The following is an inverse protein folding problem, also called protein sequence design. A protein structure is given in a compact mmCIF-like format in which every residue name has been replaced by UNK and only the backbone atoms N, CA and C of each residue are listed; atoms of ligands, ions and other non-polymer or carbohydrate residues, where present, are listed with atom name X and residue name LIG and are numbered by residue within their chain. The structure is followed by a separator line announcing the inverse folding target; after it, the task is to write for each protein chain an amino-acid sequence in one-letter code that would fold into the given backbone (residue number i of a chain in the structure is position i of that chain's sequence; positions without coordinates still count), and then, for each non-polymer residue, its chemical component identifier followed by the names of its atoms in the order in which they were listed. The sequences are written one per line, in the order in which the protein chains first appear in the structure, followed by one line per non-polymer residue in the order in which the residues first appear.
data_IF_168367919240
#
_entry.id   IF_168367919240
#
_cell.length_a   1.000
_cell.length_b   1.000
_cell.length_c   1.000
_cell.angle_alpha   90.00
_cell.angle_beta   90.00
_cell.angle_gamma   90.00
#
_symmetry.space_group_name_H-M   'P 1'
#
loop_
_entity.id
_entity.type
_entity.pdbx_description
1 polymer ?
#
# COMPACT_ATOMS: atom_id res chain seq x y z
N UNK A 1 -1.64 12.19 -30.09
CA UNK A 1 -0.96 12.46 -28.90
C UNK A 1 -0.19 13.92 -29.26
N UNK A 2 -0.72 14.80 -29.03
CA UNK A 2 0.25 16.14 -29.03
C UNK A 2 1.36 16.35 -27.84
N UNK A 3 0.26 16.29 -26.47
CA UNK A 3 1.22 16.55 -25.38
C UNK A 3 1.28 14.75 -25.03
N UNK A 4 2.13 14.48 -23.56
CA UNK A 4 2.44 13.07 -23.17
C UNK A 4 3.83 13.01 -22.25
N UNK A 5 3.35 12.17 -21.22
CA UNK A 5 4.63 12.14 -20.09
C UNK A 5 5.95 11.81 -20.91
N UNK A 6 6.81 11.91 -20.30
CA UNK A 6 8.43 11.98 -21.17
C UNK A 6 8.53 12.13 -22.38
N UNK A 7 7.62 13.12 -23.09
CA UNK A 7 7.74 14.07 -24.19
C UNK A 7 8.67 14.81 -23.95
N UNK A 8 9.65 15.07 -25.45
CA UNK A 8 10.53 16.33 -25.34
C UNK A 8 10.08 17.45 -24.70
N UNK A 9 10.89 18.33 -24.08
CA UNK A 9 10.48 19.65 -23.34
C UNK A 9 9.42 20.16 -23.23
N UNK A 10 9.25 20.92 -24.23
CA UNK A 10 7.90 22.05 -25.25
C UNK A 10 6.81 21.05 -25.35
N UNK A 11 7.12 19.49 -25.34
CA UNK A 11 5.29 18.83 -25.43
C UNK A 11 4.86 17.68 -24.22
N UNK A 12 5.85 18.12 -23.35
CA UNK A 12 5.71 17.45 -21.80
C UNK A 12 4.57 17.75 -21.07
N UNK A 13 3.64 17.19 -20.41
CA UNK A 13 2.82 17.36 -19.69
C UNK A 13 3.38 18.63 -18.41
N UNK A 14 4.20 18.40 -17.94
CA UNK A 14 5.23 18.70 -16.72
C UNK A 14 5.20 20.09 -17.26
N UNK A 15 5.92 20.31 -18.56
CA UNK A 15 6.00 21.70 -18.84
C UNK A 15 4.77 22.54 -19.55
N UNK A 16 3.97 21.97 -19.82
CA UNK A 16 2.84 22.85 -20.61
C UNK A 16 1.69 22.86 -19.08
N UNK A 17 1.87 22.27 -18.10
CA UNK A 17 1.39 22.51 -16.61
C UNK A 17 1.93 23.70 -16.31
N UNK A 18 3.28 23.25 -15.71
CA UNK A 18 4.69 24.35 -14.94
C UNK A 18 4.24 25.86 -15.67
N UNK A 19 4.49 25.78 -16.64
CA UNK A 19 4.22 26.81 -17.77
C UNK A 19 3.48 28.09 -17.57
N UNK A 20 1.97 27.60 -17.49
CA UNK A 20 1.03 27.73 -17.42
C UNK A 20 0.52 28.70 -15.52
N UNK A 21 1.52 28.10 -14.47
CA UNK A 21 1.77 28.44 -13.17
C UNK A 21 3.08 28.59 -12.28
N UNK A 22 3.67 29.32 -12.63
CA UNK A 22 5.40 28.88 -11.43
C UNK A 22 4.96 28.76 -9.84
N UNK A 23 3.74 28.92 -9.47
CA UNK A 23 3.36 29.15 -8.32
C UNK A 23 3.18 27.70 -7.60
N UNK A 24 2.80 26.88 -8.19
CA UNK A 24 1.75 25.99 -7.85
C UNK A 24 2.97 24.41 -7.90
N UNK A 25 2.51 23.72 -6.86
CA UNK A 25 2.97 22.28 -7.35
C UNK A 25 1.85 21.36 -7.82
N UNK A 26 2.73 20.65 -8.69
CA UNK A 26 1.81 19.69 -9.71
C UNK A 26 1.83 18.06 -9.04
N UNK A 27 0.60 17.51 -8.78
CA UNK A 27 1.02 15.92 -8.31
C UNK A 27 1.04 15.06 -9.50
N UNK A 28 1.09 14.03 -9.30
CA UNK A 28 1.77 12.82 -10.35
C UNK A 28 0.26 12.71 -11.12
N UNK A 29 0.48 12.67 -12.47
CA UNK A 29 -0.55 12.39 -13.65
C UNK A 29 -1.46 11.56 -13.17
N UNK A 30 -2.86 10.94 -13.94
CA UNK A 30 -3.12 9.81 -14.19
C UNK A 30 -4.40 9.93 -15.05
N UNK A 31 -4.43 8.57 -15.42
CA UNK A 31 -5.12 8.52 -16.88
C UNK A 31 -6.71 7.54 -16.10
N UNK A 32 -7.96 8.63 -16.44
CA UNK A 32 -9.25 7.90 -16.74
C UNK A 32 -9.98 7.51 -17.93
N UNK A 33 -10.50 6.37 -18.55
CA UNK A 33 -11.49 6.23 -18.87
C UNK A 33 -12.70 6.92 -19.17
N UNK A 34 -13.18 7.73 -19.88
CA UNK A 34 -14.71 8.19 -19.55
C UNK A 34 -15.58 7.69 -20.36
N UNK A 35 -17.11 7.53 -19.63
CA UNK A 35 -17.99 6.76 -20.71
C UNK A 35 -18.39 6.59 -21.85
N UNK A 36 -17.48 8.00 -23.01
CA UNK A 36 -17.65 7.87 -24.05
C UNK A 36 -16.45 7.23 -24.37
N UNK A 37 -15.36 6.59 -23.73
CA UNK A 37 -14.14 5.70 -24.25
C UNK A 37 -13.27 6.47 -25.02
N UNK A 38 -13.33 7.61 -23.94
CA UNK A 38 -12.20 8.95 -24.23
C UNK A 38 -11.36 8.99 -23.23
N UNK A 39 -9.99 8.53 -23.38
CA UNK A 39 -8.87 8.72 -22.47
C UNK A 39 -8.37 9.92 -21.87
N UNK A 40 -8.38 10.69 -20.33
CA UNK A 40 -8.61 11.69 -20.23
C UNK A 40 -7.18 11.86 -19.22
N UNK A 41 -6.33 12.70 -19.21
CA UNK A 41 -4.87 12.75 -18.15
C UNK A 41 -5.28 13.76 -17.29
N UNK A 42 -5.92 13.39 -16.04
CA UNK A 42 -5.83 14.28 -14.66
C UNK A 42 -4.35 14.54 -14.39
N UNK A 43 -4.35 15.87 -14.14
CA UNK A 43 -2.91 16.51 -12.94
C UNK A 43 -3.29 17.48 -12.36
N UNK A 44 -3.76 16.86 -11.05
CA UNK A 44 -3.82 17.83 -9.73
C UNK A 44 -2.85 18.66 -9.47
N UNK A 45 -3.16 20.08 -8.91
CA UNK A 45 -2.39 21.07 -8.64
C UNK A 45 -2.80 21.30 -7.33
N UNK A 46 -1.64 21.67 -6.84
CA UNK A 46 -1.48 21.88 -5.67
C UNK A 46 -0.91 23.62 -5.02
N UNK A 47 -1.89 24.43 -4.97
CA UNK A 47 -1.38 25.88 -4.41
C UNK A 47 -1.11 25.71 -2.98
N UNK A 48 -0.44 27.23 -3.09
CA UNK A 48 -0.33 27.52 -1.15
C UNK A 48 -0.55 28.90 -1.18
N UNK A 49 -1.41 29.18 0.16
CA UNK A 49 -0.99 30.28 0.85
C UNK A 49 -0.59 30.76 1.68
N UNK A 50 -0.36 31.89 2.19
CA UNK A 50 0.92 32.63 2.82
C UNK A 50 0.08 32.76 4.20
N UNK A 51 0.38 31.90 5.06
CA UNK A 51 0.07 32.12 6.60
C UNK A 51 1.68 32.32 7.79
N UNK A 52 1.81 33.53 8.10
CA UNK A 52 3.30 33.63 8.57
C UNK A 52 3.30 33.13 9.90
N UNK A 53 4.20 31.66 9.67
CA UNK A 53 5.55 31.81 9.20
C UNK A 53 5.07 31.07 8.26
N UNK A 54 4.44 30.06 7.93
CA UNK A 54 4.13 28.63 6.67
C UNK A 54 3.29 29.06 5.51
N UNK A 55 4.32 27.97 4.66
CA UNK A 55 2.83 28.00 3.27
C UNK A 55 2.12 27.36 3.34
N UNK A 56 0.37 27.06 3.32
CA UNK A 56 -0.52 26.48 3.92
C UNK A 56 -1.00 25.67 2.24
N UNK A 57 -0.65 24.50 2.08
CA UNK A 57 -1.08 23.91 0.95
C UNK A 57 -2.77 23.68 0.53
N UNK A 58 -3.29 24.02 -0.62
CA UNK A 58 -4.37 23.57 -1.00
C UNK A 58 -4.71 22.81 -2.15
N UNK A 59 -5.91 22.53 -2.57
CA UNK A 59 -6.18 22.08 -3.79
C UNK A 59 -6.73 22.46 -4.89
N UNK A 60 -5.88 23.73 -5.53
CA UNK A 60 -6.27 25.09 -6.24
C UNK A 60 -7.12 24.81 -7.46
N UNK A 61 -6.75 23.72 -8.29
CA UNK A 61 -7.07 23.45 -8.93
C UNK A 61 -6.80 21.91 -9.70
N UNK A 62 -7.38 20.91 -10.94
CA UNK A 62 -7.46 20.18 -11.84
C UNK A 62 -7.11 20.28 -12.99
N UNK A 63 -5.56 20.38 -13.91
CA UNK A 63 -5.68 19.69 -15.37
C UNK A 63 -6.51 18.81 -15.78
N UNK A 64 -7.46 19.39 -17.14
CA UNK A 64 -7.68 17.90 -17.17
C UNK A 64 -7.44 18.12 -19.12
N UNK A 65 -6.42 16.78 -19.50
CA UNK A 65 -5.85 16.86 -21.08
C UNK A 65 -6.34 15.80 -21.66
N UNK A 66 -7.07 16.42 -22.73
CA UNK A 66 -7.54 16.04 -24.08
C UNK A 66 -6.51 14.76 -24.96
N UNK A 67 -7.09 14.02 -25.48
CA UNK A 67 -6.26 13.27 -26.77
C UNK A 67 -6.05 14.33 -27.52
N UNK A 68 -6.90 15.53 -28.21
CA UNK A 68 -6.34 16.14 -29.28
C UNK A 68 -5.17 17.17 -29.16
N UNK A 69 -4.90 17.09 -27.46
CA UNK A 69 -3.91 17.86 -26.56
C UNK A 69 -4.98 19.24 -25.73
N UNK A 70 -5.99 19.64 -26.11
CA UNK A 70 -6.56 20.70 -25.92
C UNK A 70 -6.34 20.65 -23.47
N UNK A 71 -6.48 21.60 -23.19
CA UNK A 71 -5.95 21.51 -21.85
C UNK A 71 -7.17 22.61 -21.52
N UNK A 72 -8.35 21.71 -20.19
CA UNK A 72 -8.99 22.45 -19.48
C UNK A 72 -8.05 22.58 -18.06
N UNK A 73 -8.66 23.51 -17.41
CA UNK A 73 -8.19 23.85 -15.81
C UNK A 73 -9.57 24.08 -15.11
N UNK A 74 -9.91 22.87 -14.26
CA UNK A 74 -11.27 23.36 -13.30
C UNK A 74 -10.74 22.77 -11.92
N UNK A 75 -11.31 24.07 -11.94
CA UNK A 75 -11.93 24.21 -9.77
C UNK A 75 -11.79 23.39 -9.03
N UNK A 76 -11.78 22.84 -7.92
CA UNK A 76 -12.30 22.02 -6.86
C UNK A 76 -13.72 21.56 -7.36
N UNK A 77 -14.47 22.83 -7.03
CA UNK A 77 -15.92 22.81 -7.28
C UNK A 77 -16.41 22.24 -8.33
N UNK A 78 -15.93 22.67 -9.80
CA UNK A 78 -16.10 22.80 -10.83
C UNK A 78 -15.87 20.93 -11.23
N UNK A 79 -14.99 20.64 -11.00
CA UNK A 79 -14.26 18.93 -11.33
C UNK A 79 -15.15 17.91 -10.47
N UNK A 80 -15.78 18.24 -9.09
CA UNK A 80 -16.69 17.58 -8.52
C UNK A 80 -18.10 17.11 -9.20
N UNK A 81 -18.38 18.81 -9.67
CA UNK A 81 -19.89 18.65 -10.03
C UNK A 81 -19.64 18.15 -11.52
N UNK A 82 -18.92 18.18 -12.60
CA UNK A 82 -18.77 17.56 -13.77
C UNK A 82 -19.12 15.56 -13.92
N UNK A 83 -19.76 15.43 -14.47
CA UNK A 83 -20.48 14.15 -14.78
C UNK A 83 -19.22 13.11 -15.41
N UNK A 84 -18.33 13.85 -16.04
CA UNK A 84 -16.85 12.78 -16.33
C UNK A 84 -16.08 12.38 -15.70
N UNK A 85 -16.33 12.89 -14.10
CA UNK A 85 -15.48 12.58 -13.48
C UNK A 85 -16.04 12.07 -12.00
N UNK A 86 -17.21 11.48 -11.95
CA UNK A 86 -17.65 10.84 -10.90
C UNK A 86 -17.59 9.62 -10.71
N UNK A 87 -17.01 9.22 -9.16
CA UNK A 87 -16.19 8.11 -8.58
C UNK A 87 -14.54 8.16 -8.87
N UNK A 88 -14.20 9.31 -9.70
CA UNK A 88 -12.51 9.64 -9.83
C UNK A 88 -12.18 10.00 -8.38
N UNK A 89 -10.74 9.69 -8.49
CA UNK A 89 -9.75 9.86 -7.12
C UNK A 89 -9.14 11.45 -7.44
N UNK A 90 -9.99 12.35 -7.20
CA UNK A 90 -9.60 14.06 -7.62
C UNK A 90 -8.77 14.31 -6.77
N UNK A 91 -8.79 14.37 -5.91
CA UNK A 91 -7.94 14.81 -4.58
C UNK A 91 -6.55 14.70 -4.68
N UNK A 92 -5.71 15.65 -4.48
CA UNK A 92 -4.05 14.98 -4.93
C UNK A 92 -3.91 14.47 -3.54
N UNK A 93 -2.79 13.24 -4.10
CA UNK A 93 -2.23 12.16 -3.19
C UNK A 93 -1.50 13.31 -2.71
N UNK A 94 -0.29 13.76 -2.82
CA UNK A 94 0.77 14.63 -2.52
C UNK A 94 -0.02 15.82 -1.38
N UNK A 95 -1.21 16.24 -1.43
CA UNK A 95 -1.79 17.23 -0.62
C UNK A 95 -2.36 16.36 0.67
N UNK A 96 -2.84 15.05 0.17
CA UNK A 96 -2.95 14.46 1.55
C UNK A 96 -1.61 14.31 2.22
N UNK A 97 -0.94 13.68 1.86
CA UNK A 97 0.56 13.30 2.01
C UNK A 97 0.86 14.69 2.96
N UNK A 98 0.98 15.78 2.57
CA UNK A 98 1.55 16.64 3.00
C UNK A 98 1.27 17.02 4.54
N UNK A 99 -0.85 17.02 4.28
CA UNK A 99 -1.44 17.32 6.00
C UNK A 99 -0.83 15.93 6.67
N UNK A 100 -1.01 14.81 6.08
CA UNK A 100 -0.60 13.56 6.77
C UNK A 100 0.85 13.94 7.64
N UNK A 101 1.63 14.60 6.78
CA UNK A 101 2.86 14.42 7.71
C UNK A 101 3.44 15.58 8.79
N UNK A 102 2.07 16.45 9.04
CA UNK A 102 2.24 17.74 8.99
C UNK A 102 1.41 17.23 10.85
N UNK A 103 0.56 16.45 10.35
CA UNK A 103 -0.84 16.47 11.50
C UNK A 103 -0.16 15.93 12.80
N UNK A 104 1.01 15.64 12.96
CA UNK A 104 1.97 15.63 14.64
C UNK A 104 2.14 17.14 14.74
N UNK A 105 1.79 18.35 13.84
CA UNK A 105 2.07 19.52 14.66
C UNK A 105 0.47 20.25 14.73
N UNK A 106 -0.63 19.66 14.86
CA UNK A 106 -1.57 20.37 15.08
C UNK A 106 -2.11 20.57 16.36
N UNK A 107 -0.96 20.25 17.61
CA UNK A 107 -1.08 21.04 18.46
C UNK A 107 -0.18 21.66 18.97
N UNK A 108 0.21 22.09 18.06
CA UNK A 108 1.26 23.01 17.92
C UNK A 108 2.88 22.62 17.97
N UNK A 109 3.79 23.80 17.33
CA UNK A 109 5.08 23.46 17.48
C UNK A 109 5.93 23.33 18.29
N UNK A 110 5.52 24.20 19.46
CA UNK A 110 6.06 23.57 20.94
C UNK A 110 5.80 22.08 21.07
N UNK A 111 4.46 21.50 21.32
CA UNK A 111 4.32 20.14 21.49
C UNK A 111 5.05 18.94 20.28
N UNK A 112 5.24 19.45 19.37
CA UNK A 112 5.65 18.78 18.12
C UNK A 112 7.02 18.71 18.45
N UNK A 113 7.83 19.59 18.74
CA UNK A 113 9.48 19.63 19.09
C UNK A 113 9.71 18.91 20.64
N UNK A 114 8.74 19.46 21.57
CA UNK A 114 9.37 19.19 23.27
C UNK A 114 8.55 18.57 23.91
N UNK A 115 7.13 18.57 23.96
CA UNK A 115 6.19 17.95 24.84
C UNK A 115 5.64 16.31 23.97
N UNK A 116 5.53 16.32 23.15
CA UNK A 116 4.99 15.38 22.48
C UNK A 116 3.44 14.70 22.90
N UNK A 117 2.85 15.45 23.54
CA UNK A 117 1.64 14.68 23.66
C UNK A 117 0.31 14.60 22.85
N UNK A 118 0.03 13.72 22.29
CA UNK A 118 -0.80 12.91 21.77
C UNK A 118 0.10 13.32 20.56
N UNK A 119 0.68 13.11 20.11
CA UNK A 119 1.57 13.54 18.92
C UNK A 119 1.64 12.26 18.01
N UNK A 120 1.39 11.72 17.06
CA UNK A 120 1.21 10.58 16.05
C UNK A 120 1.99 11.01 14.78
N UNK A 121 2.77 10.12 13.99
CA UNK A 121 3.71 10.33 12.69
C UNK A 121 3.15 9.57 11.79
N UNK A 122 2.95 9.88 10.67
CA UNK A 122 2.44 8.62 9.87
C UNK A 122 3.55 7.31 9.40
N UNK A 123 3.09 6.35 9.99
CA UNK A 123 3.96 5.32 10.01
C UNK A 123 5.13 5.22 8.16
N UNK A 124 6.31 5.18 8.40
CA UNK A 124 7.04 5.05 7.17
C UNK A 124 7.48 3.22 7.42
N UNK A 125 7.76 2.75 5.75
CA UNK A 125 8.75 2.17 5.38
C UNK A 125 10.25 2.25 5.20
N UNK A 126 10.82 1.60 5.81
CA UNK A 126 12.33 1.13 5.71
C UNK A 126 12.78 0.36 4.43
N UNK A 127 13.37 1.60 3.36
CA UNK A 127 13.65 1.16 1.81
C UNK A 127 12.93 0.85 0.86
N UNK A 128 11.50 1.54 1.02
CA UNK A 128 10.12 2.09 0.29
C UNK A 128 9.95 3.32 -0.21
N UNK A 129 10.08 2.88 -2.27
CA UNK A 129 9.66 4.49 -2.48
C UNK A 129 8.07 4.94 -2.18
N UNK A 130 7.28 3.67 -2.21
CA UNK A 130 5.55 4.10 -2.29
C UNK A 130 5.02 4.15 -0.51
N UNK A 131 4.98 5.28 -0.43
CA UNK A 131 5.12 5.73 1.08
C UNK A 131 3.43 6.14 1.17
N UNK A 132 2.70 5.82 2.34
CA UNK A 132 1.31 6.52 2.14
C UNK A 132 1.21 7.87 1.95
N UNK A 133 -0.24 8.19 1.60
CA UNK A 133 -1.13 7.72 1.58
C UNK A 133 -1.53 6.40 0.30
N UNK A 134 -2.47 5.36 0.63
CA UNK A 134 -2.93 4.27 0.10
C UNK A 134 -3.93 4.49 -0.39
N UNK A 135 -4.25 4.10 -1.96
CA UNK A 135 -5.47 4.36 -2.46
C UNK A 135 -6.07 2.97 -1.72
N UNK A 136 -7.16 3.18 -1.25
CA UNK A 136 -8.70 2.05 -0.84
C UNK A 136 -9.76 2.17 -1.77
N UNK A 137 -10.07 1.40 -2.41
CA UNK A 137 -11.65 1.23 -2.97
C UNK A 137 -12.43 1.14 -1.86
N UNK A 138 -13.54 1.64 -1.85
CA UNK A 138 -14.53 2.13 -0.99
C UNK A 138 -15.79 1.95 -1.77
N UNK A 139 -17.01 1.84 -1.53
CA UNK A 139 -18.29 1.61 -1.65
C UNK A 139 -19.19 3.35 -2.63
N UNK A 140 -18.48 4.28 -1.96
CA UNK A 140 -19.02 5.28 -2.80
C UNK A 140 -18.07 6.23 -3.37
N UNK A 141 -16.32 6.36 -2.85
CA UNK A 141 -15.50 6.56 -3.22
C UNK A 141 -14.56 6.45 -2.81
N UNK A 142 -13.28 5.94 -3.53
CA UNK A 142 -11.65 5.98 -3.08
C UNK A 142 -11.89 6.65 -1.96
N UNK A 143 -10.88 5.96 -1.60
CA UNK A 143 -10.39 6.42 0.34
C UNK A 143 -8.71 6.77 0.45
N UNK A 144 -8.42 8.10 0.78
CA UNK A 144 -6.43 8.17 0.59
C UNK A 144 -6.34 7.50 2.16
N UNK A 145 -5.74 6.79 2.46
CA UNK A 145 -5.25 6.41 3.91
C UNK A 145 -3.99 6.13 4.33
N UNK A 146 -4.08 6.83 5.52
CA UNK A 146 -2.52 7.38 6.29
C UNK A 146 -2.62 6.65 7.69
N UNK A 147 -1.53 5.91 8.00
CA UNK A 147 -1.83 5.33 9.23
C UNK A 147 -1.19 5.81 10.21
N UNK A 148 -0.83 6.23 11.34
CA UNK A 148 -0.62 7.27 12.01
C UNK A 148 0.01 6.16 13.45
N UNK A 149 1.61 6.38 13.64
CA UNK A 149 1.67 5.36 15.30
C UNK A 149 2.12 7.03 15.78
N UNK A 150 2.01 6.52 17.43
CA UNK A 150 2.37 7.10 18.15
C UNK A 150 3.66 7.67 18.26
N UNK A 151 4.56 8.44 18.49
CA UNK A 151 6.15 8.85 18.23
C UNK A 151 6.68 8.19 19.44
N UNK A 152 6.07 7.86 20.54
CA UNK A 152 6.56 7.05 21.99
C UNK A 152 6.54 5.24 21.80
N UNK A 153 5.49 5.05 20.92
CA UNK A 153 5.16 3.38 20.46
C UNK A 153 6.01 2.90 19.39
N UNK A 154 7.06 2.45 19.17
CA UNK A 154 7.48 1.61 18.19
C UNK A 154 6.24 0.54 18.17
N UNK A 155 5.43 -0.01 16.39
CA UNK A 155 5.31 -1.00 16.10
C UNK A 155 3.50 -0.97 16.43
N UNK A 156 2.63 0.24 16.97
CA UNK A 156 1.24 0.53 17.02
C UNK A 156 0.83 1.15 16.84
N UNK A 157 -0.49 1.81 15.93
CA UNK A 157 -1.38 2.55 15.63
C UNK A 157 -2.13 3.02 16.44
N UNK A 158 -2.43 4.64 16.00
CA UNK A 158 -3.30 5.34 17.42
C UNK A 158 -4.22 6.41 16.08
N UNK A 159 -3.96 6.15 15.03
CA UNK A 159 -5.26 7.20 14.43
C UNK A 159 -4.77 6.86 12.66
N UNK A 160 -5.74 6.67 12.24
CA UNK A 160 -6.15 6.64 10.86
C UNK A 160 -6.20 7.93 10.14
N UNK A 161 -5.83 8.66 9.59
CA UNK A 161 -6.21 9.81 8.21
C UNK A 161 -7.28 9.29 7.09
N UNK A 162 -8.47 9.46 6.94
CA UNK A 162 -9.04 9.17 5.71
C UNK A 162 -9.32 10.18 4.83
N UNK A 163 -9.19 10.48 3.85
CA UNK A 163 -9.54 11.32 2.73
C UNK A 163 -10.56 10.45 1.78
N UNK A 164 -11.56 11.61 1.99
CA UNK A 164 -12.61 10.99 0.48
C UNK A 164 -11.49 11.39 -0.66
N UNK A 165 -11.13 10.56 -1.46
CA UNK A 165 -10.70 10.75 -2.48
C UNK A 165 -11.12 11.53 -4.31
N UNK A 166 -12.20 11.72 -3.92
CA UNK A 166 -12.87 12.43 -4.43
C UNK A 166 -13.07 14.29 -4.44
N UNK A 167 -13.38 14.05 -2.86
CA UNK A 167 -13.89 15.73 -2.91
C UNK A 167 -12.46 16.25 -1.50
N UNK A 168 -12.04 15.58 -1.07
CA UNK A 168 -10.63 15.99 -0.37
C UNK A 168 -11.28 15.84 1.31
N UNK A 169 -12.70 15.49 1.69
CA UNK A 169 -13.19 15.47 2.80
C UNK A 169 -12.19 14.46 3.64
N UNK A 170 -11.76 15.19 4.69
CA UNK A 170 -11.28 13.91 5.99
C UNK A 170 -12.11 13.67 6.85
N UNK A 171 -11.61 12.54 7.39
CA UNK A 171 -12.02 11.44 8.58
C UNK A 171 -10.95 11.47 9.23
N UNK A 172 -10.92 11.37 10.76
CA UNK A 172 -9.66 10.67 11.68
C UNK A 172 -10.50 9.78 12.49
N UNK A 173 -10.19 8.31 12.35
CA UNK A 173 -10.42 7.68 13.42
C UNK A 173 -9.36 7.17 14.27
N UNK A 174 -9.82 7.26 15.21
CA UNK A 174 -8.59 7.41 16.39
C UNK A 174 -8.69 6.29 17.23
N UNK A 175 -8.05 5.41 17.87
CA UNK A 175 -8.21 4.33 18.32
C UNK A 175 -8.38 4.34 19.71
N UNK A 176 -8.94 3.86 20.51
CA UNK A 176 -9.47 4.37 22.21
C UNK A 176 -8.00 3.97 23.01
N UNK A 177 -7.88 4.89 23.63
CA UNK A 177 -6.72 4.77 24.59
C UNK A 177 -6.44 3.34 25.24
N UNK A 178 -7.64 1.94 25.23
CA UNK A 178 -7.66 1.19 25.86
C UNK A 178 -7.27 0.11 25.19
N UNK A 179 -7.22 0.22 23.62
CA UNK A 179 -7.20 -0.67 22.52
C UNK A 179 -6.01 -0.60 22.27
N UNK A 180 -4.71 -1.50 21.83
CA UNK A 180 -3.69 -1.62 21.42
C UNK A 180 -3.83 -2.43 20.14
N UNK A 181 -3.44 -1.93 18.69
CA UNK A 181 -3.62 -1.93 17.44
C UNK A 181 -2.54 -2.54 17.00
N UNK A 182 -1.97 -3.28 16.19
CA UNK A 182 -0.77 -4.10 15.93
C UNK A 182 -1.00 -1.98 14.35
N UNK A 183 0.19 -1.75 14.06
CA UNK A 183 1.00 -1.33 13.13
C UNK A 183 1.35 -2.22 12.20
N UNK A 184 1.16 -1.38 10.79
CA UNK A 184 1.22 -2.06 9.32
C UNK A 184 2.88 -2.68 9.47
N UNK A 185 3.99 -1.79 10.12
CA UNK A 185 5.49 -2.87 10.62
C UNK A 185 5.41 -4.15 11.08
N UNK A 186 4.73 -4.10 12.08
CA UNK A 186 4.36 -5.27 12.63
C UNK A 186 3.53 -6.18 11.98
N UNK A 187 2.51 -6.14 11.23
CA UNK A 187 1.96 -7.05 10.51
C UNK A 187 2.62 -7.52 9.82
N UNK A 188 3.26 -6.95 8.81
CA UNK A 188 4.76 -7.77 7.64
C UNK A 188 5.88 -8.77 8.73
N UNK A 189 5.88 -8.05 10.05
CA UNK A 189 6.69 -9.38 10.88
C UNK A 189 5.95 -10.39 11.50
N UNK A 190 4.71 -10.38 11.75
CA UNK A 190 3.85 -11.60 12.14
C UNK A 190 3.23 -12.24 10.95
N UNK A 191 3.32 -11.99 9.52
CA UNK A 191 3.32 -12.66 8.34
C UNK A 191 4.90 -13.25 7.94
N UNK A 192 5.63 -12.85 8.14
CA UNK A 192 7.30 -13.18 8.37
C UNK A 192 7.10 -14.44 9.10
N UNK A 193 6.73 -14.46 10.72
CA UNK A 193 6.69 -15.62 11.57
C UNK A 193 5.89 -16.35 11.00
N UNK A 194 4.85 -16.72 10.50
CA UNK A 194 3.55 -17.39 9.66
C UNK A 194 4.26 -18.04 8.80
N UNK A 195 5.19 -17.80 8.10
CA UNK A 195 5.49 -18.44 7.05
C UNK A 195 7.51 -18.87 6.96
N UNK A 196 7.88 -19.09 8.51
CA UNK A 196 9.45 -19.20 8.76
C UNK A 196 10.39 -19.74 7.75
N UNK A 197 9.79 -20.92 6.28
CA UNK A 197 10.20 -21.79 5.34
C UNK A 197 10.37 -20.64 4.34
N UNK A 198 9.74 -19.47 4.35
CA UNK A 198 10.25 -18.54 2.78
C UNK A 198 11.29 -18.21 3.09
N UNK A 199 12.39 -18.11 1.65
CA UNK A 199 13.59 -16.97 1.69
C UNK A 199 13.52 -16.11 1.74
N UNK A 200 13.28 -15.38 3.20
CA UNK A 200 12.91 -13.83 3.51
C UNK A 200 13.74 -12.96 3.01
N UNK A 201 13.57 -11.97 2.38
CA UNK A 201 14.93 -10.55 2.37
C UNK A 201 15.19 -10.03 3.43
N UNK A 202 16.28 -10.69 3.80
CA UNK A 202 17.04 -9.89 4.94
C UNK A 202 18.38 -9.06 4.52
N UNK A 203 18.76 -8.06 4.44
CA UNK A 203 20.51 -7.58 4.06
C UNK A 203 20.12 -7.86 2.64
N UNK A 204 19.56 -7.66 1.58
CA UNK A 204 19.68 -7.84 0.18
C UNK A 204 19.83 -9.39 -0.16
N UNK A 205 19.65 -10.16 0.94
CA UNK A 205 19.90 -11.47 0.83
C UNK A 205 18.36 -12.37 0.84
N UNK A 206 18.20 -13.29 -0.22
CA UNK A 206 16.23 -13.35 -0.23
C UNK A 206 15.95 -13.46 -1.48
N UNK A 207 14.84 -14.49 -1.33
CA UNK A 207 14.15 -14.44 -2.98
C UNK A 207 12.70 -14.08 -2.71
N UNK A 208 12.13 -13.70 -1.35
CA UNK A 208 10.54 -13.38 -0.97
C UNK A 208 10.79 -11.93 0.02
N UNK A 209 9.78 -11.31 -0.28
CA UNK A 209 9.76 -10.18 -0.27
C UNK A 209 7.95 -9.65 0.58
N UNK A 210 7.94 -8.78 1.73
CA UNK A 210 6.41 -8.63 1.98
C UNK A 210 6.67 -6.95 1.50
N UNK A 211 5.05 -6.79 0.30
CA UNK A 211 4.77 -5.33 0.21
C UNK A 211 3.99 -4.66 1.21
N UNK A 212 4.18 -3.61 0.97
CA UNK A 212 3.32 -2.48 2.07
C UNK A 212 1.80 -3.08 2.62
N UNK A 213 1.83 -3.10 3.89
CA UNK A 213 0.40 -3.26 4.53
C UNK A 213 -0.97 -2.28 4.12
N UNK A 214 -1.45 -2.80 3.50
CA UNK A 214 -2.90 -1.98 2.99
C UNK A 214 -3.97 -1.71 4.03
N UNK A 215 -4.30 -1.00 4.88
CA UNK A 215 -6.14 -1.37 5.78
C UNK A 215 -6.78 -1.76 4.82
N UNK A 216 -7.78 -2.81 5.49
CA UNK A 216 -8.73 -3.41 4.96
C UNK A 216 -9.54 -3.33 6.56
N UNK A 217 -11.13 -2.57 6.65
CA UNK A 217 -12.12 -2.76 7.45
C UNK A 217 -13.38 -3.72 7.39
N UNK A 218 -13.16 -4.82 8.39
CA UNK A 218 -14.12 -5.68 8.17
C UNK A 218 -15.07 -6.30 9.30
N UNK A 219 -16.47 -5.55 9.84
CA UNK A 219 -17.23 -6.16 10.92
C UNK A 219 -16.59 -5.02 11.93
N UNK A 220 -16.02 -4.21 11.98
CA UNK A 220 -15.74 -2.91 12.47
C UNK A 220 -14.06 -3.32 12.98
N UNK A 221 -13.65 -4.15 12.38
CA UNK A 221 -12.23 -4.69 13.01
C UNK A 221 -11.23 -4.36 11.34
N UNK A 222 -9.59 -4.08 11.53
CA UNK A 222 -9.23 -3.54 11.23
C UNK A 222 -8.30 -4.72 11.08
N UNK A 223 -7.86 -4.81 9.42
CA UNK A 223 -6.70 -5.74 8.98
C UNK A 223 -5.89 -4.85 8.05
N UNK A 224 -4.65 -5.64 8.43
CA UNK A 224 -3.96 -5.51 7.41
C UNK A 224 -3.34 -6.53 6.31
N UNK A 225 -3.69 -5.69 5.18
CA UNK A 225 -3.57 -7.27 4.07
C UNK A 225 -1.89 -6.87 3.03
N UNK A 226 -1.57 -7.63 3.78
CA UNK A 226 0.31 -7.78 3.36
C UNK A 226 0.11 -8.46 1.62
N UNK A 227 0.64 -8.14 0.83
CA UNK A 227 0.91 -9.09 -0.17
C UNK A 227 2.45 -9.37 -0.17
N UNK A 228 3.01 -10.82 -0.76
CA UNK A 228 4.03 -11.56 -0.27
C UNK A 228 4.26 -11.50 -2.22
N UNK A 229 5.36 -11.49 -2.71
CA UNK A 229 6.09 -11.20 -3.99
C UNK A 229 7.42 -11.94 -3.90
N UNK A 230 7.87 -12.18 -4.91
CA UNK A 230 9.65 -12.53 -5.07
C UNK A 230 10.23 -10.87 -5.44
N UNK A 231 11.50 -11.12 -5.00
CA UNK A 231 12.06 -9.70 -5.19
C UNK A 231 12.29 -9.48 -6.75
N UNK A 232 12.03 -9.60 -7.80
CA UNK A 232 11.91 -9.17 -9.08
C UNK A 232 10.19 -8.36 -9.31
N UNK A 233 9.33 -8.65 -8.35
CA UNK A 233 8.17 -8.74 -8.60
C UNK A 233 7.40 -9.05 -9.47
N UNK A 234 7.57 -9.92 -10.02
CA UNK A 234 6.96 -10.48 -11.17
C UNK A 234 5.52 -11.26 -11.14
N UNK A 235 5.06 -11.12 -9.97
CA UNK A 235 4.06 -11.73 -9.13
C UNK A 235 3.34 -11.71 -7.75
N UNK A 236 2.71 -11.51 -7.26
CA UNK A 236 2.04 -11.68 -5.97
C UNK A 236 2.50 -13.02 -5.87
N UNK A 237 2.70 -13.92 -5.00
CA UNK A 237 2.57 -15.21 -4.28
C UNK A 237 1.57 -15.29 -3.82
N UNK A 238 1.49 -14.49 -2.38
CA UNK A 238 0.28 -15.01 -1.61
C UNK A 238 -0.46 -13.21 -0.94
N UNK A 239 -1.58 -13.66 -1.02
CA UNK A 239 -1.87 -12.43 0.15
C UNK A 239 -2.34 -13.03 1.51
N UNK A 240 -2.04 -11.95 2.40
CA UNK A 240 -2.44 -12.86 3.29
C UNK A 240 -3.26 -11.43 4.66
N UNK A 241 -4.34 -11.32 5.23
CA UNK A 241 -4.67 -10.30 6.33
C UNK A 241 -4.33 -10.12 7.20
N UNK A 242 -3.65 -9.96 8.47
CA UNK A 242 -3.18 -9.71 9.85
C UNK A 242 -4.35 -9.63 10.09
N UNK A 243 -5.47 -9.28 11.27
CA UNK A 243 -6.12 -8.82 12.43
C UNK A 243 -5.48 -7.84 13.48
N UNK A 244 -5.41 -6.86 13.15
CA UNK A 244 -4.63 -5.49 13.78
C UNK A 244 -4.70 -5.69 15.50
N UNK A 245 -5.87 -6.52 15.96
CA UNK A 245 -6.40 -6.65 17.39
C UNK A 245 -5.54 -7.60 18.10
N UNK A 246 -5.13 -8.47 17.55
CA UNK A 246 -4.48 -10.00 17.90
C UNK A 246 -3.12 -10.56 17.21
N UNK A 247 -2.79 -9.73 15.98
CA UNK A 247 -1.77 -10.61 14.86
C UNK A 247 -2.29 -12.11 14.09
N UNK A 248 -3.62 -12.32 14.17
CA UNK A 248 -4.03 -13.53 13.85
C UNK A 248 -3.69 -13.23 11.99
N UNK A 249 -2.86 -14.41 11.26
CA UNK A 249 -2.59 -14.11 10.04
C UNK A 249 -3.59 -15.25 9.70
N UNK A 250 -4.25 -14.75 8.18
CA UNK A 250 -4.99 -15.70 7.17
C UNK A 250 -4.36 -15.76 6.19
N UNK A 251 -4.36 -16.59 5.30
CA UNK A 251 -4.08 -16.65 3.97
C UNK A 251 -5.13 -16.55 2.52
N UNK A 252 -5.02 -15.72 1.63
CA UNK A 252 -5.26 -15.97 0.46
C UNK A 252 -4.70 -15.88 -0.95
N UNK A 253 -5.14 -17.00 -1.61
CA UNK A 253 -4.89 -17.51 -3.29
C UNK A 253 -5.26 -16.72 -4.20
N UNK A 254 -6.33 -16.01 -3.98
CA UNK A 254 -7.05 -15.55 -5.18
C UNK A 254 -7.62 -14.25 -4.71
N UNK A 255 -7.69 -13.56 -5.92
CA UNK A 255 -8.67 -12.08 -5.08
C UNK A 255 -9.91 -12.30 -5.50
N UNK A 256 -10.60 -13.75 -5.78
CA UNK A 256 -11.76 -14.00 -5.36
C UNK A 256 -12.23 -14.50 -3.76
N UNK A 257 -11.00 -15.13 -3.39
CA UNK A 257 -11.27 -15.40 -1.77
C UNK A 257 -10.83 -14.00 -0.64
N UNK A 258 -10.60 -12.97 -1.56
CA UNK A 258 -10.29 -11.25 -0.82
C UNK A 258 -11.50 -11.03 -0.66
N UNK A 259 -12.37 -11.15 -2.01
CA UNK A 259 -13.88 -10.41 -2.10
C UNK A 259 -14.94 -11.32 -1.29
N UNK A 260 -14.46 -12.79 -1.03
CA UNK A 260 -15.42 -13.58 0.06
C UNK A 260 -15.02 -13.44 1.36
N UNK A 261 -14.05 -13.14 1.62
CA UNK A 261 -13.40 -12.32 3.06
C UNK A 261 -14.26 -11.06 3.58
N UNK A 262 -14.35 -10.40 2.25
CA UNK A 262 -15.01 -9.26 2.77
C UNK A 262 -16.63 -9.39 2.76
N UNK A 263 -17.12 -10.09 2.00
CA UNK A 263 -18.45 -10.56 2.49
C UNK A 263 -18.56 -11.42 3.44
N UNK A 264 -17.78 -11.65 4.24
CA UNK A 264 -17.89 -12.37 5.03
C UNK A 264 -18.24 -14.06 4.77
N UNK A 265 -17.99 -14.59 3.75
CA UNK A 265 -18.48 -16.00 3.10
C UNK A 265 -17.47 -17.01 3.32
N UNK A 266 -15.87 -16.23 3.28
CA UNK A 266 -14.77 -16.92 3.64
C UNK A 266 -13.83 -16.30 4.69
N UNK A 267 -13.15 -17.45 5.52
CA UNK A 267 -12.38 -16.34 6.37
C UNK A 267 -10.66 -16.53 6.31
N UNK A 268 -10.27 -17.35 4.98
CA UNK A 268 -9.14 -17.03 4.73
C UNK A 268 -8.36 -18.65 5.60
N UNK A 269 -7.16 -18.93 4.95
CA UNK A 269 -6.48 -20.28 5.65
C UNK A 269 -5.61 -19.73 6.62
N UNK A 270 -5.41 -21.10 7.73
CA UNK A 270 -4.45 -20.50 8.60
C UNK A 270 -3.23 -21.31 7.66
N UNK A 271 -2.21 -20.47 8.34
CA UNK A 271 -0.60 -20.39 7.93
C UNK A 271 -0.01 -21.87 8.17
N UNK A 272 0.45 -22.60 7.64
CA UNK A 272 0.99 -24.20 7.83
C UNK A 272 1.61 -24.31 9.37
N UNK A 273 1.29 -25.05 9.73
CA UNK A 273 1.53 -24.92 11.45
C UNK A 273 2.96 -26.37 10.88
N UNK A 274 3.78 -26.04 11.82
CA UNK A 274 5.56 -26.58 11.78
C UNK A 274 5.00 -27.98 11.98
N UNK A 275 4.01 -28.74 12.08
CA UNK A 275 3.70 -30.10 12.48
C UNK A 275 2.97 -30.51 10.64
N UNK A 276 2.52 -29.10 10.52
CA UNK A 276 2.13 -30.18 8.46
C UNK A 276 3.18 -29.72 7.72
N UNK A 277 4.28 -29.27 8.42
CA UNK A 277 5.50 -28.95 7.57
C UNK A 277 6.33 -30.29 7.55
N UNK A 278 6.78 -30.87 8.66
CA UNK A 278 7.27 -31.80 8.70
C UNK A 278 6.95 -33.21 7.94
N UNK A 279 5.48 -33.33 7.74
CA UNK A 279 5.06 -33.97 6.66
C UNK A 279 4.90 -33.82 5.96
N UNK A 280 5.47 -33.03 5.19
CA UNK A 280 5.57 -32.73 3.83
C UNK A 280 7.20 -32.85 3.12
N UNK A 281 8.36 -32.35 4.43
CA UNK A 281 9.19 -33.00 3.91
C UNK A 281 10.33 -34.63 4.75
N UNK A 282 9.59 -34.82 5.29
CA UNK A 282 9.37 -36.54 5.68
C UNK A 282 8.99 -37.23 4.83
N UNK A 283 9.31 -38.00 3.96
CA UNK A 283 8.60 -39.19 3.09
C UNK A 283 8.79 -40.23 4.31
N UNK A 284 7.57 -40.34 4.57
CA UNK A 284 7.72 -41.18 5.64
C UNK A 284 8.33 -42.47 5.69
N UNK A 285 10.15 -42.79 5.81
CA UNK A 285 10.72 -43.79 5.52
C UNK A 285 10.21 -44.81 6.29
N UNK A 286 9.22 -44.70 7.50
CA UNK A 286 8.78 -45.96 8.07
C UNK A 286 7.60 -46.72 7.40
N UNK A 287 7.38 -46.10 6.76
CA UNK A 287 5.80 -46.35 5.64
C UNK A 287 6.42 -47.00 4.11
N UNK A 288 7.91 -46.86 3.77
CA UNK A 288 8.00 -46.95 2.50
C UNK A 288 7.94 -48.60 2.38
N UNK A 289 7.88 -49.19 1.31
CA UNK A 289 8.33 -50.60 0.93
C UNK A 289 9.69 -50.62 1.08
N UNK A 290 10.17 -51.95 0.73
CA UNK A 290 12.03 -52.23 1.13
C UNK A 290 12.17 -51.42 -0.55
N UNK A 291 11.73 -51.82 -1.50
CA UNK A 291 11.72 -51.54 -3.30
C UNK A 291 11.73 -49.93 -3.13
N UNK A 292 10.98 -49.10 -2.57
CA UNK A 292 11.30 -47.93 -2.65
C UNK A 292 12.14 -47.20 -1.45
N UNK A 293 12.78 -47.89 -0.79
CA UNK A 293 14.08 -47.71 -0.25
C UNK A 293 15.34 -47.88 -0.84
N UNK A 294 15.49 -49.09 -1.26
CA UNK A 294 16.77 -49.39 -2.38
C UNK A 294 16.88 -48.80 -3.29
N UNK A 295 15.30 -48.09 -4.13
CA UNK A 295 15.63 -46.83 -5.37
C UNK A 295 16.15 -45.84 -4.37
N UNK A 296 14.92 -45.48 -3.76
CA UNK A 296 16.09 -43.75 -2.71
C UNK A 296 17.48 -43.77 -2.90
N UNK A 297 17.99 -44.72 -1.49
CA UNK A 297 19.61 -44.89 -1.62
C UNK A 297 20.12 -45.31 -3.26
N UNK A 298 20.07 -45.91 -4.01
CA UNK A 298 20.54 -46.17 -5.49
C UNK A 298 20.33 -44.96 -6.01
N UNK A 299 19.76 -44.01 -5.85
CA UNK A 299 19.46 -42.59 -6.37
C UNK A 299 20.40 -41.63 -5.65
N UNK A 300 20.37 -41.44 -4.30
CA UNK A 300 21.20 -40.70 -3.32
C UNK A 300 22.98 -41.32 -4.12
N UNK A 301 23.09 -43.05 -4.13
CA UNK A 301 24.49 -43.01 -4.35
C UNK A 301 25.31 -42.23 -6.22
N UNK A 302 23.94 -42.70 -6.61
CA UNK A 302 24.31 -42.02 -7.99
C UNK A 302 24.64 -40.58 -7.98
N UNK A 303 23.95 -39.76 -6.94
CA UNK A 303 24.16 -38.38 -7.13
C UNK A 303 25.52 -38.55 -6.36
N UNK A 304 25.82 -38.76 -5.32
CA UNK A 304 27.36 -39.06 -4.48
C UNK A 304 28.39 -39.48 -5.78
N UNK A 305 27.86 -40.27 -6.69
CA UNK A 305 29.16 -40.31 -7.22
C UNK A 305 29.33 -39.44 -8.33
N UNK A 306 28.30 -39.04 -9.40
CA UNK A 306 28.60 -37.90 -9.93
C UNK A 306 28.83 -36.62 -9.04
N UNK A 307 28.90 -36.17 -8.00
CA UNK A 307 29.84 -34.94 -7.58
C UNK A 307 30.93 -35.91 -7.06
N UNK A 308 31.19 -36.72 -7.02
CA UNK A 308 33.09 -37.30 -6.96
C UNK A 308 33.53 -37.26 -8.34
N UNK A 309 32.81 -37.26 -9.06
CA UNK A 309 33.61 -37.46 -10.26
C UNK A 309 33.87 -35.50 -11.01
N UNK A 310 33.05 -34.61 -10.31
CA UNK A 310 33.20 -33.18 -10.64
C UNK A 310 34.06 -32.84 -9.55
N UNK A 311 34.62 -33.24 -8.91
CA UNK A 311 36.05 -32.70 -8.40
C UNK A 311 37.14 -33.72 -8.23
#
# INVERSE_FOLDING_TARGET
MTFGEGMAFNRSIEWQTYSRRFNSDIDTPYYILTSTNEVLTLVPSIGYHFQFPAMVPFWESTYVIHPDGTIENLSPERIQQDPRFQGQRLFPEGLAREIGNSWGYRDGIWNALFIHRNQVEPVSFEHDENQMPYLLPATDSPIWAIACSPVSQAHGINTLLLWNAHSGKMQVYTVPKTASLLGPNKAMEYVRAAYPLYNWTKDETGSVVTLEPRPVIRDSKLYWMVSVTNTNYAGVSLQTLVNAEDGSVRAFHSPDEIQAFLHGTYEGEKPPTSADTQSQQQTDISKMSDDQLFKLIDNALNELKKRREKK
#
